data_IF_757750212353
#
_entry.id   IF_757750212353
#
_cell.length_a   1.000
_cell.length_b   1.000
_cell.length_c   1.000
_cell.angle_alpha   90.00
_cell.angle_beta   90.00
_cell.angle_gamma   90.00
#
_symmetry.space_group_name_H-M   'P 1'
#
loop_
_entity.id
_entity.type
_entity.pdbx_description
1 polymer ?
#
# COMPACT_ATOMS: atom_id res chain seq x y z
N UNK A 1 11.69 4.96 -3.51
CA UNK A 1 10.48 4.68 -3.47
C UNK A 1 9.46 6.19 -3.39
N UNK A 2 9.09 6.04 -4.16
CA UNK A 2 7.47 7.27 -3.97
C UNK A 2 6.47 6.56 -3.22
N UNK A 3 5.87 7.57 -2.35
CA UNK A 3 5.00 7.68 -1.40
C UNK A 3 3.63 7.69 -2.32
N UNK A 4 2.64 6.64 -2.43
CA UNK A 4 1.30 7.15 -2.38
C UNK A 4 0.97 8.20 -1.99
N UNK A 5 0.30 9.30 -2.88
CA UNK A 5 -1.17 9.99 -2.53
C UNK A 5 -2.26 9.45 -1.93
N UNK A 6 -2.89 9.33 -1.32
CA UNK A 6 -4.03 8.57 -0.98
C UNK A 6 -4.91 9.64 -2.07
N UNK A 7 -6.38 8.75 -2.17
CA UNK A 7 -7.58 9.37 -2.60
C UNK A 7 -8.40 9.34 -1.79
N UNK A 8 -9.37 9.95 -1.41
CA UNK A 8 -10.18 10.83 -0.82
C UNK A 8 -11.63 10.57 -1.13
N UNK A 9 -12.20 9.25 -1.13
CA UNK A 9 -13.63 8.44 -1.13
C UNK A 9 -14.85 9.01 -0.20
N UNK A 10 -15.53 9.23 0.34
CA UNK A 10 -16.90 9.11 1.14
C UNK A 10 -16.08 9.07 2.58
N UNK A 11 -15.00 10.41 2.74
CA UNK A 11 -14.48 10.66 3.60
C UNK A 11 -13.09 9.41 4.26
N UNK A 12 -13.28 8.51 3.85
CA UNK A 12 -11.69 7.77 4.10
C UNK A 12 -10.83 8.13 2.69
N UNK A 13 -9.72 7.99 3.49
CA UNK A 13 -8.41 8.13 2.54
C UNK A 13 -8.10 6.62 1.98
N UNK A 14 -7.96 6.52 0.99
CA UNK A 14 -7.79 5.00 0.23
C UNK A 14 -6.37 5.08 -0.84
N UNK A 15 -5.93 4.07 -1.01
CA UNK A 15 -5.00 3.58 -2.16
C UNK A 15 -5.24 2.91 -2.58
N UNK A 16 -4.84 2.97 -3.94
CA UNK A 16 -4.61 1.78 -4.98
C UNK A 16 -3.58 0.73 -4.85
N UNK A 17 -4.08 0.04 -5.24
CA UNK A 17 -2.32 -1.24 -5.13
C UNK A 17 -1.20 -1.33 -6.20
N UNK A 18 -2.53 -0.95 -7.38
CA UNK A 18 -2.13 -0.53 -8.90
C UNK A 18 -1.30 0.60 -8.97
N UNK A 19 -1.25 1.48 -8.42
CA UNK A 19 0.11 2.38 -8.19
C UNK A 19 1.19 2.32 -7.50
N UNK A 20 1.53 0.76 -6.78
CA UNK A 20 2.75 0.35 -6.53
C UNK A 20 3.51 -0.22 -7.53
N UNK A 21 4.69 -0.61 -7.51
CA UNK A 21 5.31 -1.77 -8.28
C UNK A 21 5.03 -2.85 -7.98
N UNK A 22 4.69 -3.85 -9.10
CA UNK A 22 4.26 -5.20 -8.54
C UNK A 22 5.13 -6.24 -7.77
N UNK A 23 6.29 -5.94 -7.15
CA UNK A 23 6.67 -6.02 -6.01
C UNK A 23 5.95 -5.73 -5.03
N UNK A 24 5.69 -4.69 -4.78
CA UNK A 24 5.55 -3.83 -3.33
C UNK A 24 3.85 -4.15 -3.67
N UNK A 25 3.05 -4.32 -4.39
CA UNK A 25 2.03 -4.75 -4.78
C UNK A 25 1.49 -6.06 -4.15
N UNK A 26 2.44 -7.25 -4.45
CA UNK A 26 2.51 -8.40 -4.54
C UNK A 26 2.67 -8.66 -2.50
N UNK A 27 4.14 -8.06 -2.43
CA UNK A 27 4.39 -7.94 -0.94
C UNK A 27 2.95 -7.46 -0.08
N UNK A 28 2.61 -6.27 -0.40
CA UNK A 28 1.13 -5.64 0.68
C UNK A 28 0.44 -6.36 0.85
N UNK A 29 -0.63 -7.20 -0.67
CA UNK A 29 -1.08 -8.33 -0.78
C UNK A 29 -1.02 -9.31 -0.10
N UNK A 30 0.28 -9.57 0.21
CA UNK A 30 0.50 -11.21 1.03
C UNK A 30 1.13 -11.06 2.57
N UNK A 31 0.98 -9.38 3.19
CA UNK A 31 0.69 -8.73 4.45
C UNK A 31 -0.44 -8.94 4.29
N UNK A 32 -1.58 -8.59 3.77
CA UNK A 32 -2.71 -7.89 4.19
C UNK A 32 -3.72 -9.19 4.31
N UNK A 33 -4.81 -9.09 5.18
CA UNK A 33 -6.44 -10.06 5.41
C UNK A 33 -6.80 -10.63 4.32
N UNK A 34 -7.29 -11.40 3.78
CA UNK A 34 -8.00 -11.85 2.73
C UNK A 34 -9.04 -10.71 2.43
N UNK A 35 -9.62 -10.03 3.21
CA UNK A 35 -10.59 -9.15 3.40
C UNK A 35 -10.85 -7.72 3.28
N UNK A 36 -8.95 -7.48 3.41
CA UNK A 36 -8.32 -6.01 3.56
C UNK A 36 -8.73 -5.33 2.22
N UNK A 37 -9.08 -5.71 1.18
CA UNK A 37 -8.81 -5.30 0.05
C UNK A 37 -10.21 -4.92 -0.52
N UNK A 38 -10.96 -3.83 -1.23
CA UNK A 38 -11.71 -3.53 -1.08
C UNK A 38 -11.83 -2.85 -2.71
N UNK A 39 -13.16 -2.94 -3.31
CA UNK A 39 -13.68 -2.64 -4.47
C UNK A 39 -14.50 -0.90 -4.22
N UNK A 40 -13.97 0.32 -4.72
CA UNK A 40 -14.78 1.05 -4.85
C UNK A 40 -14.91 2.45 -5.80
N UNK A 41 -16.00 2.54 -6.28
CA UNK A 41 -16.63 3.35 -7.47
C UNK A 41 -16.22 4.73 -6.93
N UNK A 42 -15.93 5.44 -7.81
CA UNK A 42 -15.54 6.66 -7.43
C UNK A 42 -15.90 7.40 -9.33
N UNK A 43 -16.64 8.29 -9.20
CA UNK A 43 -17.25 9.24 -10.41
C UNK A 43 -17.28 8.35 -11.78
N UNK A 44 -17.58 7.20 -11.73
CA UNK A 44 -18.38 6.26 -12.42
C UNK A 44 -16.97 5.32 -13.05
N UNK A 45 -16.13 5.25 -12.16
CA UNK A 45 -14.82 4.45 -12.27
C UNK A 45 -14.46 3.95 -11.09
N UNK A 46 -14.64 2.57 -11.78
CA UNK A 46 -14.84 1.32 -10.23
C UNK A 46 -12.91 0.97 -10.01
N UNK A 47 -12.63 1.43 -9.17
CA UNK A 47 -10.85 1.00 -8.61
C UNK A 47 -11.05 0.03 -7.64
N UNK A 48 -10.31 -1.29 -8.43
CA UNK A 48 -10.19 -2.12 -7.58
C UNK A 48 -8.80 -2.43 -6.78
N UNK A 49 -8.81 -3.52 -5.74
CA UNK A 49 -7.83 -3.47 -5.11
C UNK A 49 -6.97 -2.52 -4.20
N UNK A 50 -8.19 -1.83 -3.88
CA UNK A 50 -7.89 -0.56 -2.86
C UNK A 50 -8.04 -0.91 -1.22
N UNK A 51 -6.57 -0.10 -0.52
CA UNK A 51 -6.59 -0.09 0.72
C UNK A 51 -6.72 0.93 1.60
N UNK A 52 -6.67 0.75 2.72
CA UNK A 52 -6.94 2.00 3.90
C UNK A 52 -6.12 2.47 2.91
N UNK A 53 -5.71 4.32 3.78
CA UNK A 53 -4.23 4.55 3.11
C UNK A 53 -3.28 4.54 4.66
N UNK A 54 -3.99 4.26 6.13
CA UNK A 54 -3.47 4.10 6.98
C UNK A 54 -2.72 2.81 7.62
N UNK A 55 -3.51 2.14 6.86
CA UNK A 55 -2.96 0.25 6.47
C UNK A 55 -1.76 0.42 5.86
N UNK A 56 -1.56 1.31 4.42
CA UNK A 56 -0.86 1.48 3.28
C UNK A 56 0.40 1.89 4.39
N UNK A 57 0.33 3.26 5.09
CA UNK A 57 1.63 4.04 5.38
C UNK A 57 2.24 3.22 6.46
N UNK A 58 1.51 2.29 7.67
CA UNK A 58 1.54 1.42 8.64
C UNK A 58 3.06 0.36 8.17
N UNK A 59 2.09 -0.37 6.81
CA UNK A 59 3.28 -1.36 5.93
C UNK A 59 4.64 -0.23 5.38
N UNK A 60 4.43 0.47 4.71
CA UNK A 60 5.09 1.35 3.66
C UNK A 60 6.23 1.64 4.76
N UNK A 61 5.87 2.00 6.57
CA UNK A 61 6.78 2.34 7.07
C UNK A 61 7.54 1.50 7.55
N UNK A 62 6.96 0.18 7.98
CA UNK A 62 7.60 -0.69 8.59
C UNK A 62 8.67 -1.44 7.43
N UNK A 63 7.92 -1.57 5.79
CA UNK A 63 9.05 -1.66 4.69
C UNK A 63 10.14 -1.09 4.77
N UNK A 64 9.86 0.11 4.59
CA UNK A 64 11.15 1.28 4.69
C UNK A 64 12.46 1.04 5.85
N UNK A 65 11.61 0.89 7.47
CA UNK A 65 12.61 0.51 8.05
C UNK A 65 13.39 -0.55 7.97
N UNK A 66 12.58 -2.03 7.33
CA UNK A 66 13.23 -3.49 7.36
C UNK A 66 14.07 -3.24 6.27
N UNK A 67 14.28 -2.27 5.13
CA UNK A 67 14.84 -2.34 3.85
C UNK A 67 16.14 -1.30 4.47
N UNK A 68 16.25 0.06 5.64
CA UNK A 68 16.54 0.44 5.60
C UNK A 68 18.35 -0.57 6.85
N UNK A 69 17.29 -1.36 7.32
CA UNK A 69 18.15 -2.71 8.52
C UNK A 69 18.79 -3.20 7.78
N UNK A 70 18.01 -3.74 6.81
CA UNK A 70 18.95 -4.97 6.11
C UNK A 70 20.59 -4.12 5.10
N UNK A 71 20.04 -2.66 4.69
CA UNK A 71 21.25 -2.52 3.68
C UNK A 71 22.60 -2.35 5.06
N UNK A 72 21.90 -2.54 6.30
CA UNK A 72 23.20 -1.94 7.89
C UNK A 72 24.09 -3.19 7.92
N UNK A 73 23.38 -4.47 7.45
CA UNK A 73 23.44 -5.84 7.97
C UNK A 73 24.66 -6.31 6.87
N UNK A 74 24.84 -6.11 5.60
CA UNK A 74 25.68 -6.56 4.52
C UNK A 74 26.45 -5.35 4.30
N UNK A 75 27.00 -4.75 5.30
CA UNK A 75 28.32 -4.01 5.42
C UNK A 75 29.19 -4.65 6.40
N UNK A 76 29.37 -5.72 6.63
CA UNK A 76 30.86 -6.40 7.03
C UNK A 76 31.62 -6.99 6.02
#
# INVERSE_FOLDING_TARGET
MTRLIPIEIEDKKLVQLAQLTIDQANDLRSWLPSDSLKKVSLHGVDLQDCVEFETYDYWFKSHHILSKSYQTILDF
#
